data_IF_421335171492
#
_entry.id   IF_421335171492
#
_cell.length_a   1.000
_cell.length_b   1.000
_cell.length_c   1.000
_cell.angle_alpha   90.00
_cell.angle_beta   90.00
_cell.angle_gamma   90.00
#
_symmetry.space_group_name_H-M   'P 1'
#
loop_
_entity.id
_entity.type
_entity.pdbx_description
1 polymer ?
#
# COMPACT_ATOMS: atom_id res chain seq x y z
N UNK A 1 23.63 21.38 25.31
CA UNK A 1 24.04 22.79 26.03
C UNK A 1 23.76 22.41 27.60
N UNK A 2 25.21 22.36 28.50
CA UNK A 2 24.74 22.03 29.80
C UNK A 2 24.17 23.33 30.38
N UNK A 3 24.31 24.70 30.20
CA UNK A 3 23.85 25.99 30.94
C UNK A 3 23.14 26.51 29.80
N UNK A 4 22.35 27.81 30.28
CA UNK A 4 21.69 28.30 29.31
C UNK A 4 22.68 29.65 29.00
N UNK A 5 22.75 29.72 27.43
CA UNK A 5 23.58 30.75 26.61
C UNK A 5 22.39 31.93 26.12
N UNK A 6 22.57 33.16 26.18
CA UNK A 6 21.59 34.03 25.48
C UNK A 6 19.96 33.53 25.42
N UNK A 7 19.79 33.35 24.12
CA UNK A 7 18.55 32.48 23.38
C UNK A 7 18.33 30.71 23.78
N UNK A 8 19.38 30.27 23.44
CA UNK A 8 19.63 28.77 24.01
C UNK A 8 19.16 27.95 25.53
N UNK A 9 17.97 27.63 25.79
CA UNK A 9 18.09 26.87 27.44
C UNK A 9 19.27 26.05 27.34
N UNK A 10 19.41 25.14 28.69
CA UNK A 10 19.62 24.52 28.95
C UNK A 10 19.00 23.21 28.88
N UNK A 11 19.80 22.54 27.73
CA UNK A 11 19.46 20.97 27.55
C UNK A 11 19.33 20.88 26.58
N UNK A 12 19.46 22.17 25.89
CA UNK A 12 19.30 22.09 24.34
C UNK A 12 20.48 21.11 23.43
N UNK A 13 19.53 19.97 22.81
CA UNK A 13 20.47 19.59 21.88
C UNK A 13 20.86 20.06 20.60
N UNK A 14 22.04 20.57 20.72
CA UNK A 14 23.04 20.69 19.31
C UNK A 14 23.88 19.69 18.34
N UNK A 15 23.37 18.44 18.38
CA UNK A 15 23.89 17.80 17.37
C UNK A 15 23.08 15.99 17.93
N UNK A 16 22.73 15.35 16.66
CA UNK A 16 22.71 14.26 17.28
C UNK A 16 23.14 13.31 16.55
N UNK A 17 23.30 11.77 16.39
CA UNK A 17 23.90 10.76 15.27
C UNK A 17 23.34 9.35 16.18
N UNK A 18 23.15 8.79 15.48
CA UNK A 18 22.56 7.15 15.38
C UNK A 18 23.36 6.62 14.10
N UNK A 19 23.88 5.16 15.12
CA UNK A 19 24.66 4.02 14.25
C UNK A 19 23.90 2.77 14.85
N UNK A 20 24.08 1.73 13.66
CA UNK A 20 23.51 0.76 13.77
C UNK A 20 24.58 0.12 14.95
N UNK A 21 24.44 -0.91 15.81
CA UNK A 21 25.25 -1.57 16.61
C UNK A 21 25.05 -3.06 16.22
N UNK A 22 23.93 -3.58 15.64
CA UNK A 22 23.11 -5.06 15.26
C UNK A 22 22.39 -5.00 14.40
N UNK A 23 22.16 -5.90 13.59
CA UNK A 23 20.93 -6.16 12.88
C UNK A 23 19.87 -6.53 13.69
N UNK A 24 18.70 -6.26 13.46
CA UNK A 24 17.77 -6.89 14.14
C UNK A 24 17.42 -8.74 13.42
N UNK A 25 17.21 -9.62 14.25
CA UNK A 25 16.09 -10.56 13.43
C UNK A 25 15.32 -10.69 13.41
N UNK A 26 15.01 -10.73 11.51
CA UNK A 26 13.50 -10.86 11.62
C UNK A 26 12.95 -12.39 11.25
N UNK A 27 11.50 -12.67 11.65
CA UNK A 27 11.27 -13.85 11.49
C UNK A 27 9.49 -13.69 10.74
N UNK A 28 9.34 -14.44 9.85
CA UNK A 28 7.82 -14.05 8.91
C UNK A 28 7.27 -14.62 9.96
N UNK A 29 5.99 -13.89 10.18
CA UNK A 29 5.15 -14.16 11.08
C UNK A 29 4.27 -16.12 10.50
N UNK A 30 4.16 -16.14 11.29
CA UNK A 30 3.31 -17.72 11.87
C UNK A 30 2.01 -17.27 11.14
N UNK A 31 1.41 -17.62 9.86
CA UNK A 31 0.14 -17.75 9.37
C UNK A 31 -0.65 -18.88 9.82
N UNK A 32 -1.52 -19.42 10.75
CA UNK A 32 -2.32 -19.89 10.36
C UNK A 32 -3.90 -20.14 9.62
N UNK A 33 -3.24 -21.70 8.95
CA UNK A 33 -3.84 -21.99 8.42
C UNK A 33 -5.63 -22.66 8.74
N UNK A 34 -6.61 -22.50 7.91
CA UNK A 34 -7.79 -23.04 8.60
C UNK A 34 -8.95 -22.54 7.67
N UNK A 35 -10.25 -22.94 7.40
CA UNK A 35 -11.63 -23.05 6.78
C UNK A 35 -12.01 -22.02 6.63
N UNK A 36 -11.34 -21.50 4.83
CA UNK A 36 -12.15 -19.98 4.48
C UNK A 36 -13.28 -20.90 3.38
N UNK A 37 -14.47 -20.07 3.36
CA UNK A 37 -15.39 -20.38 2.80
C UNK A 37 -15.01 -19.10 1.33
N UNK A 38 -16.13 -19.18 0.71
CA UNK A 38 -15.55 -18.61 -0.72
C UNK A 38 -16.97 -18.24 -1.40
N UNK A 39 -17.57 -17.42 -1.47
CA UNK A 39 -19.08 -16.81 -1.94
C UNK A 39 -18.42 -16.05 -3.33
N UNK A 40 -18.70 -16.33 -4.49
CA UNK A 40 -18.25 -15.65 -5.73
C UNK A 40 -20.15 -15.35 -6.61
N UNK A 41 -19.96 -14.11 -7.04
CA UNK A 41 -21.22 -13.52 -8.09
C UNK A 41 -20.43 -13.07 -9.20
N UNK A 42 -21.73 -12.45 -9.94
CA UNK A 42 -20.80 -11.81 -11.27
C UNK A 42 -20.31 -10.67 -10.65
N UNK A 43 -20.02 -9.75 -9.80
CA UNK A 43 -19.66 -8.63 -9.37
C UNK A 43 -19.01 -8.52 -8.32
N UNK A 44 -18.96 -10.02 -7.55
CA UNK A 44 -18.11 -9.82 -6.67
C UNK A 44 -17.67 -11.02 -6.03
N UNK A 45 -16.46 -10.87 -5.21
CA UNK A 45 -15.84 -12.17 -4.37
C UNK A 45 -16.16 -12.12 -3.01
N UNK A 46 -16.39 -12.65 -1.94
CA UNK A 46 -16.39 -12.67 -0.46
C UNK A 46 -15.44 -14.33 -0.05
N UNK A 47 -14.76 -13.87 0.55
CA UNK A 47 -13.70 -14.75 1.57
C UNK A 47 -14.20 -14.57 3.28
N UNK A 48 -14.48 -15.63 3.48
CA UNK A 48 -14.95 -15.71 4.69
C UNK A 48 -14.84 -16.96 6.20
N UNK A 49 -14.67 -16.65 7.53
CA UNK A 49 -14.67 -17.66 8.47
C UNK A 49 -15.66 -16.76 9.15
N UNK A 50 -15.44 -17.65 10.73
CA UNK A 50 -16.46 -16.91 11.99
C UNK A 50 -15.77 -15.97 12.47
N UNK A 51 -14.64 -15.27 11.92
CA UNK A 51 -14.16 -14.49 12.72
C UNK A 51 -13.85 -12.66 11.86
N UNK A 52 -13.81 -13.39 10.42
CA UNK A 52 -13.39 -12.53 8.83
C UNK A 52 -13.94 -12.12 7.94
N UNK A 53 -14.30 -11.66 7.05
CA UNK A 53 -14.87 -11.29 6.00
C UNK A 53 -14.07 -10.15 5.06
N UNK A 54 -13.82 -10.75 3.91
CA UNK A 54 -12.91 -9.84 2.92
C UNK A 54 -13.47 -9.84 1.35
N UNK A 55 -13.78 -8.84 1.40
CA UNK A 55 -14.42 -8.86 -0.29
C UNK A 55 -13.85 -8.13 -1.46
N UNK A 56 -13.63 -8.27 -2.68
CA UNK A 56 -13.23 -7.54 -3.83
C UNK A 56 -14.79 -8.06 -4.68
N UNK A 57 -14.01 -6.47 -5.88
CA UNK A 57 -14.94 -5.96 -6.38
C UNK A 57 -14.24 -6.73 -7.79
N UNK A 58 -14.65 -7.24 -8.52
CA UNK A 58 -14.25 -8.31 -9.78
C UNK A 58 -14.24 -7.52 -11.19
N UNK A 59 -14.98 -6.05 -10.80
CA UNK A 59 -14.78 -5.13 -12.39
C UNK A 59 -13.54 -4.11 -11.98
N UNK A 60 -13.06 -3.95 -10.41
CA UNK A 60 -12.23 -2.95 -10.38
C UNK A 60 -10.97 -3.97 -9.80
N UNK A 61 -11.22 -5.01 -9.52
CA UNK A 61 -9.96 -5.78 -8.58
C UNK A 61 -9.51 -5.49 -7.66
N UNK A 62 -10.44 -4.07 -6.82
CA UNK A 62 -9.85 -3.98 -5.41
C UNK A 62 -10.67 -4.86 -4.26
N UNK A 63 -9.56 -4.74 -3.18
CA UNK A 63 -10.62 -5.06 -2.17
C UNK A 63 -10.97 -4.19 -1.74
N UNK A 64 -12.61 -3.91 -1.79
CA UNK A 64 -13.30 -2.49 -0.70
C UNK A 64 -13.71 -3.04 0.71
N UNK A 65 -13.74 -3.94 1.09
CA UNK A 65 -13.94 -4.73 2.57
C UNK A 65 -13.16 -4.99 3.20
N UNK A 66 -12.88 -5.08 4.40
CA UNK A 66 -12.39 -6.31 5.46
C UNK A 66 -12.61 -5.77 6.52
N UNK A 67 -13.09 -6.81 7.39
CA UNK A 67 -13.99 -7.26 8.91
C UNK A 67 -13.09 -8.14 9.25
N UNK A 68 -12.77 -7.92 10.61
CA UNK A 68 -12.03 -8.80 11.24
C UNK A 68 -12.61 -8.63 12.64
N UNK A 69 -13.25 -9.82 13.49
CA UNK A 69 -13.43 -9.87 14.90
C UNK A 69 -14.61 -8.74 14.96
N UNK A 70 -15.84 -8.77 14.12
CA UNK A 70 -16.56 -7.47 13.86
C UNK A 70 -16.05 -6.49 13.86
N UNK A 71 -14.98 -6.03 13.27
CA UNK A 71 -14.25 -4.49 13.11
C UNK A 71 -14.12 -4.20 11.81
N UNK A 72 -14.33 -3.08 11.53
CA UNK A 72 -14.04 -2.96 10.00
C UNK A 72 -12.75 -2.15 10.54
N UNK A 73 -11.61 -2.90 9.28
CA UNK A 73 -10.28 -2.62 8.97
C UNK A 73 -9.93 -1.69 7.66
N UNK A 74 -10.82 -1.67 6.53
CA UNK A 74 -10.52 -0.91 5.56
C UNK A 74 -11.94 -0.68 4.99
N UNK A 75 -11.89 0.49 4.31
CA UNK A 75 -13.17 1.23 3.71
C UNK A 75 -13.49 0.74 2.13
N UNK A 76 -11.92 1.45 1.30
CA UNK A 76 -11.37 1.17 0.28
C UNK A 76 -9.74 0.83 0.24
N UNK A 77 -9.53 -0.02 -0.89
CA UNK A 77 -7.86 -0.12 -1.08
C UNK A 77 -7.89 -1.82 -0.45
N UNK A 78 -6.24 -2.19 -0.23
CA UNK A 78 -5.67 -1.44 -1.03
C UNK A 78 -5.35 -1.37 -2.63
N UNK A 79 -5.54 0.04 -3.39
CA UNK A 79 -5.32 0.52 -4.43
C UNK A 79 -3.73 0.59 -4.96
N UNK A 80 -3.10 0.33 -6.08
CA UNK A 80 -2.14 1.08 -6.67
C UNK A 80 -2.34 2.28 -6.87
N UNK A 81 -0.79 3.13 -6.55
CA UNK A 81 -0.72 4.56 -6.27
C UNK A 81 0.39 4.80 -6.50
N UNK A 82 0.36 5.64 -8.05
CA UNK A 82 1.83 6.04 -8.79
C UNK A 82 2.30 7.61 -8.64
N UNK A 83 1.04 8.35 -7.63
CA UNK A 83 1.19 9.94 -7.78
C UNK A 83 1.18 10.11 -6.40
N UNK A 84 1.91 11.43 -6.46
CA UNK A 84 1.13 12.31 -5.33
C UNK A 84 1.37 14.05 -5.34
N UNK A 85 0.95 14.79 -4.68
CA UNK A 85 0.77 16.26 -4.75
C UNK A 85 2.13 16.52 -4.99
N UNK A 86 2.29 17.51 -6.23
CA UNK A 86 3.63 18.49 -6.58
C UNK A 86 3.78 18.92 -5.30
N UNK A 87 5.33 19.56 -5.11
CA UNK A 87 5.50 20.49 -4.39
C UNK A 87 5.92 21.66 -5.60
N UNK A 88 6.52 22.49 -4.99
CA UNK A 88 6.59 23.75 -6.04
C UNK A 88 8.38 23.58 -6.74
N UNK A 89 9.16 22.59 -6.08
CA UNK A 89 10.30 22.12 -6.86
C UNK A 89 9.82 21.34 -8.47
N UNK A 90 8.51 20.66 -8.17
CA UNK A 90 7.87 20.21 -9.45
C UNK A 90 7.43 20.94 -10.40
N UNK A 91 6.69 21.65 -10.02
CA UNK A 91 6.14 22.82 -10.26
C UNK A 91 7.37 23.68 -11.50
N UNK A 92 8.28 23.90 -10.88
CA UNK A 92 9.53 24.49 -11.21
C UNK A 92 10.44 24.04 -12.41
N UNK A 93 10.31 22.77 -12.39
CA UNK A 93 10.91 21.76 -13.27
C UNK A 93 9.74 21.15 -14.15
N UNK A 94 8.78 21.83 -14.40
CA UNK A 94 7.78 20.91 -15.14
C UNK A 94 7.48 19.79 -14.58
N UNK A 95 7.77 19.36 -13.89
CA UNK A 95 7.94 17.66 -13.86
C UNK A 95 6.15 16.93 -13.92
N UNK A 96 5.35 17.80 -13.25
CA UNK A 96 4.06 17.51 -13.20
C UNK A 96 3.23 17.16 -14.52
N UNK A 97 4.03 17.98 -15.36
CA UNK A 97 3.53 17.48 -16.79
C UNK A 97 3.85 16.34 -17.17
N UNK A 98 5.47 15.83 -17.32
CA UNK A 98 5.70 14.49 -17.66
C UNK A 98 5.66 13.66 -16.63
N UNK A 99 4.76 13.88 -16.06
CA UNK A 99 3.90 12.85 -14.94
C UNK A 99 2.65 12.68 -14.92
N UNK A 100 2.26 13.05 -16.17
CA UNK A 100 0.56 13.43 -15.55
C UNK A 100 -0.08 11.78 -16.05
N UNK A 101 0.72 11.32 -16.67
CA UNK A 101 0.54 9.31 -16.90
C UNK A 101 0.49 8.97 -15.32
N UNK A 102 1.69 9.14 -14.29
CA UNK A 102 1.29 8.39 -13.07
C UNK A 102 -0.33 8.65 -12.54
N UNK A 103 -0.54 9.81 -13.00
CA UNK A 103 -1.56 10.64 -12.01
C UNK A 103 -2.68 9.99 -12.85
N UNK A 104 -2.93 9.79 -14.63
CA UNK A 104 -4.12 8.88 -14.89
C UNK A 104 -4.32 7.86 -14.53
N UNK A 105 -3.40 6.78 -14.59
CA UNK A 105 -3.62 5.66 -13.95
C UNK A 105 -3.65 5.11 -12.48
N UNK A 106 -3.25 6.33 -11.85
CA UNK A 106 -3.58 6.35 -10.47
C UNK A 106 -4.81 6.43 -10.11
N UNK A 107 -5.61 7.30 -10.61
CA UNK A 107 -7.16 7.89 -11.04
C UNK A 107 -7.96 6.76 -11.91
N UNK A 108 -7.14 6.14 -12.78
CA UNK A 108 -8.41 5.23 -13.65
C UNK A 108 -7.27 4.00 -13.89
N UNK A 109 -6.65 3.13 -13.18
CA UNK A 109 -6.03 1.74 -13.68
C UNK A 109 -7.33 1.15 -14.19
N UNK A 110 -6.97 0.67 -15.73
CA UNK A 110 -7.91 -0.39 -16.09
C UNK A 110 -7.62 -1.92 -15.63
N UNK A 111 -8.59 -2.83 -15.31
CA UNK A 111 -7.89 -3.51 -14.84
C UNK A 111 -8.42 -4.97 -16.28
N UNK A 112 -7.38 -5.86 -16.35
CA UNK A 112 -7.16 -6.55 -17.77
C UNK A 112 -7.26 -7.94 -17.14
N UNK A 113 -6.83 -8.19 -15.73
CA UNK A 113 -7.46 -9.86 -15.16
C UNK A 113 -7.32 -9.95 -13.90
N UNK A 114 -8.58 -10.89 -13.81
CA UNK A 114 -8.75 -11.25 -12.13
C UNK A 114 -9.04 -12.79 -12.21
N UNK A 115 -8.36 -13.16 -11.31
CA UNK A 115 -8.49 -14.43 -10.76
C UNK A 115 -8.44 -14.83 -10.04
N UNK A 116 -8.87 -16.27 -9.01
CA UNK A 116 -8.80 -16.54 -7.52
C UNK A 116 -8.90 -18.04 -7.73
N UNK A 117 -7.81 -18.34 -6.82
CA UNK A 117 -7.60 -19.40 -6.70
C UNK A 117 -7.90 -20.12 -5.13
N UNK A 118 -7.81 -21.42 -4.69
CA UNK A 118 -7.72 -21.81 -3.63
C UNK A 118 -6.84 -23.17 -3.00
N UNK A 119 -6.05 -22.96 -1.85
CA UNK A 119 -5.51 -24.29 -1.43
C UNK A 119 -5.77 -24.32 -0.24
N UNK A 120 -4.77 -24.92 0.70
CA UNK A 120 -5.00 -25.61 1.73
C UNK A 120 -4.55 -24.57 2.99
N UNK A 121 -4.07 -23.80 2.90
CA UNK A 121 -3.16 -22.60 3.16
C UNK A 121 -4.03 -21.08 3.20
N UNK A 122 -4.35 -20.78 2.51
CA UNK A 122 -4.97 -19.41 1.79
C UNK A 122 -5.70 -19.31 0.85
N UNK A 123 -6.52 -18.12 0.85
CA UNK A 123 -7.19 -18.21 -0.94
C UNK A 123 -6.30 -17.06 -1.63
N UNK A 124 -6.21 -17.13 -2.42
CA UNK A 124 -5.31 -16.16 -3.43
C UNK A 124 -6.09 -15.42 -4.42
N UNK A 125 -6.28 -14.15 -4.77
CA UNK A 125 -6.85 -13.19 -5.55
C UNK A 125 -5.45 -12.64 -6.05
N UNK A 126 -5.78 -12.76 -7.93
CA UNK A 126 -4.81 -12.21 -8.76
C UNK A 126 -5.68 -10.89 -9.44
N UNK A 127 -4.81 -9.69 -9.41
CA UNK A 127 -5.56 -8.68 -10.04
C UNK A 127 -4.26 -8.17 -10.77
N UNK A 128 -4.93 -7.85 -12.59
CA UNK A 128 -3.32 -7.35 -13.23
C UNK A 128 -4.39 -6.37 -13.97
N UNK A 129 -3.32 -4.81 -14.02
CA UNK A 129 -3.58 -3.79 -14.67
C UNK A 129 -2.90 -2.97 -15.19
N UNK A 130 -3.18 -2.79 -16.64
CA UNK A 130 -3.04 -2.18 -17.52
C UNK A 130 -3.02 -0.18 -17.02
N UNK A 131 -1.61 -0.08 -17.48
CA UNK A 131 -0.95 1.04 -17.26
C UNK A 131 -0.81 1.92 -18.38
N UNK A 132 -1.90 1.82 -19.35
CA UNK A 132 -1.62 2.31 -21.07
C UNK A 132 -0.75 4.26 -20.66
N UNK A 133 -1.03 4.62 -20.17
CA UNK A 133 -0.66 6.05 -20.02
C UNK A 133 0.69 6.40 -20.00
N UNK A 134 1.22 5.10 -19.11
CA UNK A 134 2.64 4.89 -19.08
C UNK A 134 3.37 3.42 -19.52
N UNK A 135 2.53 2.83 -20.37
CA UNK A 135 3.57 1.56 -21.06
C UNK A 135 3.64 0.56 -20.30
N UNK A 136 3.06 0.38 -19.11
CA UNK A 136 3.49 -0.64 -17.67
C UNK A 136 2.69 -1.29 -17.91
N UNK A 137 2.27 -2.20 -16.92
CA UNK A 137 1.38 -3.15 -16.20
C UNK A 137 1.58 -3.66 -14.77
N UNK A 138 0.66 -3.55 -13.76
CA UNK A 138 0.88 -3.67 -12.30
C UNK A 138 0.55 -4.95 -12.27
N UNK A 139 0.59 -5.86 -11.46
CA UNK A 139 -0.12 -7.25 -11.07
C UNK A 139 0.35 -7.02 -9.25
N UNK A 140 -1.28 -7.03 -8.96
CA UNK A 140 -1.41 -7.27 -7.28
C UNK A 140 -1.46 -8.47 -6.61
N UNK A 141 -1.19 -9.25 -6.08
CA UNK A 141 -1.29 -10.80 -5.95
C UNK A 141 -1.84 -10.96 -4.34
N UNK A 142 -2.66 -11.28 -3.85
CA UNK A 142 -2.93 -11.38 -2.66
C UNK A 142 -3.51 -12.77 -1.94
N UNK A 143 -2.56 -13.01 -0.90
CA UNK A 143 -3.18 -14.36 0.08
C UNK A 143 -3.64 -14.17 1.29
N UNK A 144 -4.94 -14.53 1.62
CA UNK A 144 -6.10 -14.46 2.81
C UNK A 144 -5.65 -16.12 3.39
N UNK A 145 -5.20 -15.43 4.64
CA UNK A 145 -5.47 -17.01 5.39
C UNK A 145 -6.23 -16.40 6.35
N UNK A 146 -6.45 -17.79 7.03
CA UNK A 146 -7.68 -18.13 7.98
C UNK A 146 -7.51 -16.92 9.64
N UNK A 147 -6.68 -16.61 9.70
CA UNK A 147 -6.61 -15.47 11.21
C UNK A 147 -6.50 -14.48 10.94
N UNK A 148 -6.89 -13.84 9.11
CA UNK A 148 -7.23 -12.49 9.27
C UNK A 148 -5.39 -11.93 8.57
N UNK A 149 -4.80 -12.28 8.32
CA UNK A 149 -3.46 -12.10 7.88
C UNK A 149 -3.69 -11.64 5.90
N UNK A 150 -3.80 -10.68 5.63
CA UNK A 150 -3.41 -10.33 3.98
C UNK A 150 -2.27 -10.16 3.76
N UNK A 151 -1.35 -10.85 2.90
CA UNK A 151 -0.62 -10.56 2.34
C UNK A 151 -0.45 -10.27 0.95
N UNK A 152 -0.03 -8.70 0.70
CA UNK A 152 -0.06 -8.18 -0.72
C UNK A 152 1.17 -7.73 -1.52
N UNK A 153 1.90 -8.48 -2.41
CA UNK A 153 2.36 -8.21 -3.20
C UNK A 153 1.90 -7.70 -4.30
N UNK A 154 2.97 -6.61 -4.79
CA UNK A 154 2.91 -5.49 -5.79
C UNK A 154 4.14 -5.89 -6.72
N UNK A 155 3.98 -6.05 -8.04
CA UNK A 155 4.81 -6.34 -8.93
C UNK A 155 4.63 -5.19 -10.13
N UNK A 156 5.43 -4.42 -10.68
CA UNK A 156 5.22 -3.23 -11.47
C UNK A 156 6.15 -3.77 -12.50
N UNK A 157 5.80 -4.05 -13.58
CA UNK A 157 6.33 -4.50 -15.15
C UNK A 157 6.46 -3.19 -15.72
N UNK A 158 7.98 -2.78 -15.73
CA UNK A 158 7.89 -1.56 -17.09
C UNK A 158 8.01 -2.26 -18.75
N UNK A 159 7.29 -1.45 -19.24
CA UNK A 159 7.21 -1.84 -20.33
C UNK A 159 8.06 -0.93 -21.39
N UNK A 160 9.35 -0.45 -21.23
CA UNK A 160 10.10 -0.35 -21.81
C UNK A 160 10.40 1.52 -22.66
N UNK A 161 8.79 1.83 -22.23
CA UNK A 161 8.71 3.21 -22.44
C UNK A 161 7.93 4.20 -21.66
N UNK A 162 8.82 4.75 -21.31
CA UNK A 162 8.38 6.19 -20.32
C UNK A 162 7.92 7.72 -20.87
N UNK A 163 8.49 7.79 -22.34
CA UNK A 163 8.40 9.22 -22.95
C UNK A 163 9.32 9.93 -22.40
N UNK A 164 8.44 10.81 -21.49
CA UNK A 164 9.68 12.24 -20.86
C UNK A 164 9.51 11.66 -19.74
N UNK A 165 8.67 10.60 -19.00
CA UNK A 165 8.21 10.38 -17.57
C UNK A 165 10.00 9.90 -17.19
N UNK A 166 10.77 11.08 -16.26
CA UNK A 166 12.41 10.02 -16.13
C UNK A 166 12.12 9.09 -14.60
N UNK A 167 11.27 9.47 -14.15
CA UNK A 167 10.88 8.20 -12.19
C UNK A 167 9.55 8.27 -12.42
N UNK A 168 8.90 7.18 -11.38
CA UNK A 168 7.79 7.52 -10.42
C UNK A 168 7.78 8.69 -9.39
N UNK A 169 6.45 9.12 -9.14
CA UNK A 169 6.80 10.06 -7.94
C UNK A 169 6.50 9.15 -6.64
N UNK A 170 5.73 8.41 -6.72
CA UNK A 170 5.53 6.96 -6.02
C UNK A 170 5.26 5.68 -6.57
N UNK A 171 5.40 4.58 -5.69
CA UNK A 171 5.19 2.87 -6.09
C UNK A 171 5.21 2.52 -4.22
N UNK A 172 3.62 2.40 -4.43
CA UNK A 172 2.73 1.90 -3.14
C UNK A 172 1.50 1.92 -3.55
N UNK A 173 0.69 0.98 -2.30
CA UNK A 173 -0.88 1.37 -2.26
C UNK A 173 -1.27 2.19 -1.47
N UNK A 174 -2.53 2.79 -1.73
CA UNK A 174 -3.39 4.15 -1.55
C UNK A 174 -4.46 3.02 -0.48
N UNK A 175 -4.79 3.07 1.22
CA UNK A 175 -5.87 2.55 1.41
C UNK A 175 -6.57 3.71 2.28
N UNK A 176 -8.31 3.32 2.40
CA UNK A 176 -9.07 4.56 3.72
C UNK A 176 -9.27 3.38 4.68
N UNK A 177 -8.68 3.82 6.05
CA UNK A 177 -9.27 3.32 7.08
C UNK A 177 -10.44 4.38 7.86
N UNK A 178 -11.23 3.58 8.58
CA UNK A 178 -12.29 4.03 9.18
C UNK A 178 -12.03 4.91 10.08
N UNK A 179 -13.12 6.10 10.47
CA UNK A 179 -12.34 7.31 10.89
C UNK A 179 -11.64 7.03 12.61
N UNK A 180 -12.13 5.77 13.24
CA UNK A 180 -12.10 5.37 14.51
C UNK A 180 -10.30 5.44 14.65
N UNK A 181 -9.84 5.11 13.43
CA UNK A 181 -7.88 4.77 13.82
C UNK A 181 -7.45 6.28 13.78
N UNK A 182 -7.39 6.70 14.90
CA UNK A 182 -6.77 8.31 15.56
C UNK A 182 -5.18 7.99 15.62
N UNK A 183 -5.13 7.09 16.02
CA UNK A 183 -3.73 6.95 16.40
C UNK A 183 -2.53 6.24 15.61
N UNK A 184 -1.60 6.73 15.19
CA UNK A 184 -0.04 5.97 14.36
C UNK A 184 0.74 5.72 15.49
N UNK A 185 1.59 4.71 15.34
CA UNK A 185 2.22 4.08 15.72
C UNK A 185 3.50 3.52 14.77
N UNK A 186 5.13 4.05 14.55
CA UNK A 186 5.45 3.09 13.56
C UNK A 186 6.99 3.08 14.31
N UNK A 187 7.60 1.81 13.99
CA UNK A 187 8.86 1.87 13.87
C UNK A 187 9.66 2.14 12.81
N UNK A 188 10.60 2.99 13.25
CA UNK A 188 11.28 3.32 11.68
C UNK A 188 11.69 5.26 12.03
N UNK A 189 12.22 5.72 11.01
CA UNK A 189 12.54 7.42 10.89
C UNK A 189 11.97 8.07 11.33
N UNK A 190 11.57 9.39 12.28
CA UNK A 190 10.89 10.04 12.86
C UNK A 190 11.90 10.99 13.80
N UNK A 191 10.51 11.91 14.33
CA UNK A 191 8.80 11.89 14.40
C UNK A 191 8.85 12.64 13.52
N UNK A 192 9.49 13.32 13.12
CA UNK A 192 8.93 14.25 11.56
C UNK A 192 8.91 14.15 10.67
N UNK A 193 8.17 14.21 9.46
CA UNK A 193 8.71 14.36 7.98
C UNK A 193 9.59 14.29 7.46
N UNK A 194 10.25 13.15 6.92
CA UNK A 194 11.33 12.89 6.14
C UNK A 194 10.80 11.90 4.75
N UNK A 195 12.18 12.80 3.55
CA UNK A 195 11.87 11.96 2.46
C UNK A 195 13.22 11.45 1.84
#
# INVERSE_FOLDING_TARGET
MKDTKNLIPEGHVVARKQILIQEGKTETPEVNSGKLRTKSDKSEVEISNEDMEVTFDKNTGYLFAYTFKGKKFIKKGPEPDFWRAPTDNYFGNSFQKRAKGCKEVTCHPILSDFSMGKNKEFVEVKTSYKLDSVSSAMNMTYHIYADGTIKVDNQFEFGGNTGNLTSLLRFGNSMILPLDYKNVSWYGRGAQENY
#
